data_IF_455927596065
#
_entry.id   IF_455927596065
#
_cell.length_a   1.000
_cell.length_b   1.000
_cell.length_c   1.000
_cell.angle_alpha   90.00
_cell.angle_beta   90.00
_cell.angle_gamma   90.00
#
_symmetry.space_group_name_H-M   'P 1'
#
loop_
_entity.id
_entity.type
_entity.pdbx_description
1 polymer ?
#
# COMPACT_ATOMS: atom_id res chain seq x y z
N UNK A 1 -11.34 13.06 -3.09
CA UNK A 1 -11.57 12.99 -1.67
C UNK A 1 -12.85 12.01 -1.46
N UNK A 2 -13.72 11.25 -0.67
CA UNK A 2 -14.85 10.73 -0.41
C UNK A 2 -15.27 9.86 -1.95
N UNK A 3 -14.40 9.33 -2.57
CA UNK A 3 -14.67 8.18 -3.18
C UNK A 3 -14.11 7.39 -2.97
N UNK A 4 -15.14 5.81 -3.29
CA UNK A 4 -14.82 4.27 -3.37
C UNK A 4 -13.35 3.94 -3.78
N UNK A 5 -12.29 3.54 -2.98
CA UNK A 5 -10.95 3.02 -3.70
C UNK A 5 -10.39 1.70 -3.54
N UNK A 6 -9.72 1.22 -4.37
CA UNK A 6 -8.61 0.19 -3.56
C UNK A 6 -7.88 0.25 -3.13
N UNK A 7 -7.19 -0.42 -2.06
CA UNK A 7 -6.32 -0.26 -1.33
C UNK A 7 -4.72 0.00 -1.94
N UNK A 8 -4.14 1.09 -1.81
CA UNK A 8 -2.78 1.10 -2.37
C UNK A 8 -1.78 1.40 -1.39
N UNK A 9 -1.03 1.46 -1.98
CA UNK A 9 0.53 1.74 -1.21
C UNK A 9 1.53 2.32 -1.80
N UNK A 10 2.90 3.69 -1.34
CA UNK A 10 3.58 4.27 -1.57
C UNK A 10 4.43 3.70 -0.73
N UNK A 11 5.55 3.49 -1.59
CA UNK A 11 6.96 2.54 -0.81
C UNK A 11 7.89 3.09 -1.39
N UNK A 12 8.72 3.69 -0.07
CA UNK A 12 10.16 4.43 -0.50
C UNK A 12 11.39 4.36 0.50
N UNK A 13 12.00 4.46 0.10
CA UNK A 13 13.13 4.56 1.15
C UNK A 13 14.51 5.17 0.36
N UNK A 14 15.39 5.92 0.76
CA UNK A 14 16.80 5.99 0.36
C UNK A 14 18.17 4.53 0.03
N UNK A 15 18.09 4.28 -1.37
CA UNK A 15 18.71 3.39 -1.75
C UNK A 15 20.03 2.70 -1.16
N UNK A 16 21.04 4.38 -1.02
CA UNK A 16 22.63 4.07 -0.40
C UNK A 16 22.55 4.12 0.67
N UNK A 17 21.53 4.89 1.69
CA UNK A 17 21.26 4.55 3.07
C UNK A 17 21.01 3.06 3.39
N UNK A 18 20.31 2.47 2.75
CA UNK A 18 19.91 1.03 2.71
C UNK A 18 19.93 -0.29 1.89
N UNK A 19 21.65 -0.21 1.83
CA UNK A 19 21.59 -0.96 0.63
C UNK A 19 21.88 -2.39 1.07
N UNK A 20 21.44 -2.91 2.25
CA UNK A 20 21.22 -4.07 3.02
C UNK A 20 20.19 -4.70 2.30
N UNK A 21 18.61 -3.73 2.14
CA UNK A 21 17.67 -4.04 2.16
C UNK A 21 17.10 -5.08 0.60
N UNK A 22 16.98 -6.30 0.83
CA UNK A 22 15.74 -6.60 -0.21
C UNK A 22 14.64 -6.05 -0.20
N UNK A 23 14.24 -5.54 -1.02
CA UNK A 23 12.78 -4.75 -1.59
C UNK A 23 11.91 -5.42 -1.72
N UNK A 24 12.34 -6.74 -3.19
CA UNK A 24 11.16 -7.92 -3.15
C UNK A 24 11.31 -8.41 -1.67
N UNK A 25 11.19 -8.55 -1.00
CA UNK A 25 11.21 -9.41 0.57
C UNK A 25 10.57 -8.81 1.28
N UNK A 26 10.96 -7.45 1.32
CA UNK A 26 10.42 -6.51 1.89
C UNK A 26 8.78 -6.15 1.17
N UNK A 27 8.50 -6.24 0.57
CA UNK A 27 7.00 -6.06 -0.28
C UNK A 27 6.60 -7.30 -0.14
N UNK A 28 6.70 -8.63 -0.25
CA UNK A 28 6.24 -9.60 -0.21
C UNK A 28 5.45 -9.99 1.22
N UNK A 29 6.37 -9.31 2.46
CA UNK A 29 6.42 -9.56 3.85
C UNK A 29 5.08 -8.08 4.08
N UNK A 30 5.36 -7.01 3.58
CA UNK A 30 3.75 -6.44 3.88
C UNK A 30 2.55 -6.75 3.17
N UNK A 31 3.04 -7.37 2.21
CA UNK A 31 1.59 -7.86 1.56
C UNK A 31 0.97 -8.91 2.50
N UNK A 32 1.99 -10.19 3.14
CA UNK A 32 1.32 -10.97 3.81
C UNK A 32 0.71 -10.83 5.24
N UNK A 33 1.16 -9.33 5.49
CA UNK A 33 1.07 -9.01 6.99
C UNK A 33 -0.85 -8.54 6.48
N UNK A 34 -0.79 -7.47 5.25
CA UNK A 34 -1.93 -7.22 4.49
C UNK A 34 -3.27 -8.21 4.16
N UNK A 35 -2.63 -8.92 3.93
CA UNK A 35 -3.68 -10.06 3.79
C UNK A 35 -4.24 -10.71 5.06
N UNK A 36 -3.16 -11.28 5.88
CA UNK A 36 -3.37 -11.54 7.49
C UNK A 36 -4.67 -10.48 8.11
N UNK A 37 -4.17 -9.26 7.76
CA UNK A 37 -5.03 -8.49 8.61
C UNK A 37 -6.90 -7.97 7.75
N UNK A 38 -6.69 -8.50 6.41
CA UNK A 38 -7.88 -8.88 5.66
C UNK A 38 -8.63 -9.82 6.07
N UNK A 39 -8.17 -10.86 6.18
CA UNK A 39 -8.71 -12.36 6.48
C UNK A 39 -9.37 -12.00 8.43
N UNK A 40 -8.27 -11.38 9.31
CA UNK A 40 -8.71 -10.82 10.75
C UNK A 40 -10.13 -10.12 10.77
N UNK A 41 -9.87 -8.48 10.25
CA UNK A 41 -10.87 -7.85 10.16
C UNK A 41 -12.02 -8.32 8.91
N UNK A 42 -12.10 -8.78 8.23
CA UNK A 42 -12.91 -8.79 6.80
C UNK A 42 -13.31 -10.01 6.36
N UNK A 43 -12.74 -11.64 7.01
CA UNK A 43 -12.70 -12.47 6.60
C UNK A 43 -12.19 -12.51 4.77
N UNK A 44 -11.48 -11.69 4.65
CA UNK A 44 -10.96 -11.70 3.31
C UNK A 44 -9.94 -12.30 3.02
N UNK A 45 -9.81 -13.74 2.20
CA UNK A 45 -8.32 -14.38 1.89
C UNK A 45 -7.78 -13.52 0.69
N UNK A 46 -6.66 -13.51 1.08
CA UNK A 46 -6.13 -12.30 -0.23
C UNK A 46 -5.20 -13.32 -1.16
N UNK A 47 -5.17 -12.75 -2.71
CA UNK A 47 -4.42 -13.72 -3.85
C UNK A 47 -3.49 -12.39 -4.33
N UNK A 48 -2.48 -13.24 -4.79
CA UNK A 48 -1.59 -12.57 -4.92
C UNK A 48 -1.93 -12.08 -6.50
N UNK A 49 -2.98 -12.38 -7.20
CA UNK A 49 -3.36 -12.36 -8.79
C UNK A 49 -4.35 -10.90 -8.48
N UNK A 50 -4.47 -10.71 -7.21
CA UNK A 50 -5.41 -8.85 -7.22
C UNK A 50 -4.28 -7.76 -6.63
N UNK A 51 -2.42 -8.05 -6.71
CA UNK A 51 -1.97 -7.37 -6.62
C UNK A 51 -1.14 -6.46 -8.31
N UNK A 52 -0.65 -5.12 -8.30
CA UNK A 52 -0.34 -4.61 -8.95
C UNK A 52 0.60 -3.84 -8.70
N UNK A 53 2.05 -3.83 -8.90
CA UNK A 53 2.98 -3.57 -8.53
C UNK A 53 3.88 -2.88 -9.70
N UNK A 54 4.26 -1.81 -9.26
CA UNK A 54 4.80 -0.54 -10.01
C UNK A 54 6.09 -0.33 -9.45
N UNK A 55 7.66 -0.36 -10.14
CA UNK A 55 8.28 0.42 -9.59
C UNK A 55 8.52 1.52 -10.79
N UNK A 56 9.41 2.57 -9.92
CA UNK A 56 10.16 4.11 -10.65
C UNK A 56 11.48 4.12 -9.84
N UNK A 57 11.93 3.35 -9.18
CA UNK A 57 13.28 3.48 -8.18
C UNK A 57 14.43 3.56 -8.95
N UNK A 58 15.20 4.56 -9.02
CA UNK A 58 16.52 4.54 -9.84
C UNK A 58 17.66 4.29 -8.15
N UNK A 59 19.02 4.72 -9.08
CA UNK A 59 20.51 4.42 -7.85
C UNK A 59 20.22 5.07 -6.90
N UNK A 60 19.40 5.84 -6.36
CA UNK A 60 19.25 7.26 -5.19
C UNK A 60 17.76 6.30 -4.62
N UNK A 61 16.65 5.68 -4.61
CA UNK A 61 15.82 6.09 -4.13
C UNK A 61 15.21 4.46 -5.06
N UNK A 62 14.76 3.93 -4.32
CA UNK A 62 13.51 2.45 -4.18
C UNK A 62 12.52 3.60 -3.94
N UNK A 63 11.42 3.63 -5.28
CA UNK A 63 10.15 3.86 -5.30
C UNK A 63 9.00 3.25 -5.81
N UNK A 64 8.44 2.37 -4.98
CA UNK A 64 7.24 1.19 -5.57
C UNK A 64 5.77 1.95 -5.09
N UNK A 65 5.06 1.71 -5.79
CA UNK A 65 3.29 1.99 -6.10
C UNK A 65 2.82 0.36 -6.19
N UNK A 66 2.09 0.00 -4.80
CA UNK A 66 1.35 -1.43 -4.50
C UNK A 66 -0.17 -0.99 -4.59
N UNK A 67 -1.33 -1.52 -5.37
CA UNK A 67 -2.33 -1.24 -5.56
C UNK A 67 -2.76 -3.23 -5.36
N UNK A 68 -4.14 -3.28 -4.39
CA UNK A 68 -4.82 -4.36 -4.29
C UNK A 68 -5.80 -4.05 -4.33
N UNK A 69 -6.67 -4.55 -5.31
CA UNK A 69 -8.00 -4.95 -6.08
C UNK A 69 -8.49 -6.11 -6.06
N UNK A 70 -9.37 -5.97 -4.35
CA UNK A 70 -10.35 -6.81 -4.04
C UNK A 70 -11.30 -7.07 -5.13
N UNK A 71 -11.92 -8.16 -5.67
CA UNK A 71 -12.92 -8.47 -6.47
C UNK A 71 -14.24 -8.00 -6.06
N UNK A 72 -14.98 -6.87 -6.68
CA UNK A 72 -16.56 -6.43 -6.01
C UNK A 72 -16.11 -5.75 -5.18
N UNK A 73 -15.26 -5.63 -4.32
CA UNK A 73 -15.04 -4.71 -3.26
C UNK A 73 -14.03 -3.79 -3.07
N UNK A 74 -15.14 -3.10 -2.33
CA UNK A 74 -13.60 -1.27 -2.60
C UNK A 74 -13.32 -1.13 -0.77
N UNK A 75 -12.79 -0.21 -0.45
CA UNK A 75 -12.65 1.12 0.42
C UNK A 75 -13.53 1.91 0.16
N UNK A 76 -14.24 2.43 1.11
CA UNK A 76 -15.65 3.48 1.69
C UNK A 76 -14.73 4.64 0.80
N UNK A 77 -13.77 5.32 1.10
CA UNK A 77 -13.30 6.08 0.46
C UNK A 77 -11.36 5.85 0.89
N UNK A 78 -10.50 6.75 0.84
CA UNK A 78 -8.88 7.07 1.00
C UNK A 78 -8.76 7.34 2.82
N UNK A 79 -10.16 7.77 3.14
CA UNK A 79 -9.46 7.96 4.77
C UNK A 79 -9.48 6.82 5.50
N UNK A 80 -10.44 5.32 5.00
CA UNK A 80 -10.94 4.21 5.34
C UNK A 80 -9.32 3.11 5.30
N UNK A 81 -9.01 3.63 3.95
CA UNK A 81 -7.36 2.90 3.54
C UNK A 81 -6.65 3.32 3.91
N UNK A 82 -6.33 5.19 4.67
CA UNK A 82 -5.51 5.29 5.74
C UNK A 82 -5.68 4.64 7.29
N UNK A 83 -6.78 4.24 7.84
CA UNK A 83 -6.86 3.39 8.72
C UNK A 83 -6.67 2.60 8.44
N UNK A 84 -6.95 1.75 7.90
CA UNK A 84 -6.46 0.13 7.81
C UNK A 84 -5.36 0.21 7.63
N UNK A 85 -4.37 0.54 6.62
CA UNK A 85 -2.63 1.06 6.94
C UNK A 85 -2.25 1.23 8.53
N UNK A 86 -2.85 2.22 9.30
CA UNK A 86 -2.46 2.45 10.14
C UNK A 86 -2.78 0.82 10.81
N UNK A 87 -3.28 0.57 11.07
CA UNK A 87 -3.82 -0.50 11.68
C UNK A 87 -2.70 -1.61 11.51
N UNK A 88 -2.55 -2.08 9.71
CA UNK A 88 -1.51 -2.51 9.47
C UNK A 88 -0.05 -1.74 10.03
N UNK A 89 0.28 -1.15 9.89
CA UNK A 89 1.88 -0.46 10.94
C UNK A 89 1.77 -0.82 11.90
N UNK A 90 0.48 -0.58 12.64
CA UNK A 90 0.01 -0.95 14.26
C UNK A 90 0.99 -2.27 14.58
N UNK A 91 0.42 -3.21 13.72
CA UNK A 91 0.64 -4.68 13.86
C UNK A 91 1.81 -4.92 13.73
N UNK A 92 2.30 -4.62 13.17
CA UNK A 92 3.84 -4.40 12.41
C UNK A 92 5.09 -4.65 13.69
N UNK A 93 4.49 -2.92 14.06
CA UNK A 93 5.07 -2.59 14.93
C UNK A 93 5.37 -3.64 16.83
N UNK A 94 3.78 -4.00 16.61
CA UNK A 94 3.94 -4.40 17.79
C UNK A 94 4.61 -6.17 17.87
N UNK A 95 4.71 -6.19 16.78
CA UNK A 95 5.11 -8.13 16.62
C UNK A 95 6.48 -7.83 16.16
N UNK A 96 7.35 -6.43 16.01
CA UNK A 96 8.64 -6.30 15.47
C UNK A 96 9.63 -7.13 16.48
N UNK A 97 9.80 -7.60 17.49
CA UNK A 97 10.46 -7.58 18.89
C UNK A 97 10.58 -9.25 18.63
N UNK A 98 9.04 -9.89 18.07
CA UNK A 98 8.98 -11.20 18.66
C UNK A 98 9.51 -11.86 16.95
N UNK A 99 8.95 -11.26 15.92
CA UNK A 99 9.48 -11.65 14.49
C UNK A 99 10.42 -10.79 13.90
N UNK A 100 11.33 -11.63 13.75
CA UNK A 100 12.45 -11.29 12.84
C UNK A 100 12.28 -10.87 11.89
N UNK A 101 11.28 -11.35 10.76
CA UNK A 101 11.26 -10.49 9.41
C UNK A 101 10.28 -9.78 9.44
N UNK A 102 9.59 -8.97 10.02
CA UNK A 102 9.23 -7.73 10.09
C UNK A 102 9.80 -6.91 10.61
N UNK A 103 10.67 -6.87 10.75
CA UNK A 103 12.52 -5.65 11.19
C UNK A 103 12.58 -5.86 9.74
N UNK A 104 13.00 -6.39 8.78
CA UNK A 104 13.02 -5.89 7.60
C UNK A 104 12.33 -5.16 6.84
N UNK A 105 11.23 -4.36 6.81
CA UNK A 105 10.50 -3.77 6.58
C UNK A 105 10.53 -2.48 7.06
N UNK A 106 11.55 -2.41 8.10
CA UNK A 106 12.08 -0.71 8.79
C UNK A 106 13.32 -0.50 8.03
N UNK A 107 13.22 0.85 7.54
CA UNK A 107 14.35 1.31 7.04
C UNK A 107 14.93 2.59 7.96
N UNK A 108 16.19 3.30 7.50
CA UNK A 108 16.77 4.10 8.47
C UNK A 108 16.49 5.18 7.09
N UNK A 109 15.40 6.48 8.15
CA UNK A 109 16.18 7.76 7.41
C UNK A 109 16.67 8.45 7.98
N UNK A 110 17.81 9.25 7.18
CA UNK A 110 18.59 10.41 7.21
C UNK A 110 17.62 11.42 7.62
N UNK A 111 17.35 12.15 9.23
CA UNK A 111 17.07 13.17 9.90
C UNK A 111 17.41 14.05 10.28
N UNK A 112 18.56 14.41 9.92
CA UNK A 112 19.86 15.32 9.96
C UNK A 112 19.83 15.26 11.58
N UNK A 113 19.68 14.70 12.70
CA UNK A 113 19.89 14.17 14.05
C UNK A 113 20.40 13.09 13.99
N UNK A 114 19.67 12.01 14.25
CA UNK A 114 19.82 10.72 14.37
C UNK A 114 19.36 9.80 13.39
N UNK A 115 19.75 9.08 13.33
CA UNK A 115 19.22 7.48 12.11
C UNK A 115 17.73 7.57 12.94
N UNK A 116 17.05 7.67 12.30
CA UNK A 116 15.32 7.02 12.85
C UNK A 116 14.90 5.77 11.94
N UNK A 117 14.73 4.63 12.59
CA UNK A 117 13.58 3.84 11.97
C UNK A 117 12.37 3.92 12.08
N UNK A 118 12.29 3.85 10.54
CA UNK A 118 10.56 3.92 9.96
C UNK A 118 10.07 2.84 9.05
N UNK A 119 8.77 2.43 8.97
CA UNK A 119 8.53 1.59 7.65
C UNK A 119 8.64 2.03 6.39
N UNK A 120 9.17 1.63 5.55
CA UNK A 120 9.39 1.59 4.30
C UNK A 120 7.89 2.10 3.62
N UNK A 121 6.83 2.24 4.04
CA UNK A 121 5.70 3.24 3.82
C UNK A 121 5.13 4.28 4.01
N UNK A 122 5.38 4.99 2.85
CA UNK A 122 4.94 6.55 3.04
C UNK A 122 3.08 6.94 3.33
N UNK A 123 2.61 7.03 5.09
CA UNK A 123 1.44 7.01 4.88
C UNK A 123 0.87 8.56 4.94
N UNK A 124 1.45 9.42 4.75
CA UNK A 124 1.02 10.50 4.35
C UNK A 124 0.06 11.00 2.83
N UNK A 125 0.13 9.33 1.90
CA UNK A 125 -0.42 9.60 0.87
C UNK A 125 -2.09 9.25 1.05
N UNK A 126 -2.81 8.78 2.14
CA UNK A 126 -3.89 9.03 2.36
C UNK A 126 -4.72 10.19 3.01
N UNK A 127 -3.68 11.40 3.01
CA UNK A 127 -4.46 12.99 3.26
C UNK A 127 -5.14 13.20 2.37
N UNK A 128 -6.07 14.23 2.01
CA UNK A 128 -7.42 14.85 1.60
C UNK A 128 -6.84 15.33 0.16
N UNK A 129 -7.52 15.19 -0.69
CA UNK A 129 -7.31 15.32 -2.17
C UNK A 129 -5.33 15.46 -2.34
N UNK A 130 -4.78 13.95 -1.78
CA UNK A 130 -3.51 13.74 -2.30
C UNK A 130 -3.75 13.23 -4.19
N UNK A 131 -2.67 13.76 -4.74
CA UNK A 131 -2.49 12.83 -5.99
C UNK A 131 -1.67 11.67 -6.16
N UNK A 132 -2.14 10.66 -6.48
CA UNK A 132 -1.38 9.40 -6.40
C UNK A 132 -0.92 9.27 -8.24
N UNK A 133 0.72 9.29 -8.71
CA UNK A 133 1.27 9.43 -9.54
C UNK A 133 0.84 8.14 -10.42
N UNK A 134 0.21 8.33 -11.43
CA UNK A 134 -0.38 7.53 -12.62
C UNK A 134 0.86 6.51 -13.42
N UNK A 135 0.45 5.37 -13.60
CA UNK A 135 1.33 4.10 -13.86
C UNK A 135 1.74 4.91 -15.91
N UNK A 136 3.14 4.73 -16.00
CA UNK A 136 3.59 5.40 -17.13
C UNK A 136 3.79 6.91 -17.33
N UNK A 137 3.65 7.68 -15.69
CA UNK A 137 4.30 8.18 -15.37
C UNK A 137 5.27 9.03 -15.05
N UNK A 138 6.22 10.51 -15.11
CA UNK A 138 7.51 10.17 -14.00
C UNK A 138 7.09 11.79 -13.50
N UNK A 139 7.38 12.08 -12.42
CA UNK A 139 7.84 13.50 -11.59
C UNK A 139 8.11 14.34 -12.62
N UNK A 140 7.72 15.60 -12.73
CA UNK A 140 8.66 16.94 -13.56
C UNK A 140 9.71 16.74 -13.29
N UNK A 141 10.82 17.11 -14.23
CA UNK A 141 12.29 16.80 -14.48
C UNK A 141 12.82 15.83 -13.97
N UNK A 142 12.11 14.67 -13.94
CA UNK A 142 12.46 13.05 -13.66
C UNK A 142 12.55 12.17 -14.99
N UNK A 143 13.16 11.48 -15.31
CA UNK A 143 13.22 10.33 -16.25
C UNK A 143 12.77 8.92 -15.16
N UNK A 144 12.60 8.70 -14.33
CA UNK A 144 11.94 7.42 -13.87
C UNK A 144 10.47 7.74 -14.00
N UNK A 145 10.13 7.12 -14.83
CA UNK A 145 8.82 6.65 -15.04
C UNK A 145 8.47 5.23 -14.19
N UNK A 146 7.07 5.37 -14.00
CA UNK A 146 6.76 4.41 -12.80
C UNK A 146 5.66 2.97 -14.12
N UNK A 147 6.13 1.90 -13.94
CA UNK A 147 6.09 0.62 -15.30
C UNK A 147 6.27 -0.38 -14.03
N UNK A 148 5.54 -1.26 -14.61
CA UNK A 148 5.20 -2.87 -13.74
C UNK A 148 6.71 -3.30 -13.41
N UNK A 149 6.59 -3.95 -12.57
CA UNK A 149 7.72 -4.72 -12.12
C UNK A 149 7.78 -6.43 -12.94
N UNK A 150 6.54 -6.43 -13.13
CA UNK A 150 5.93 -7.63 -13.77
C UNK A 150 6.35 -9.25 -12.75
N UNK A 151 6.01 -8.70 -11.55
CA UNK A 151 5.47 -9.35 -10.33
C UNK A 151 3.81 -9.44 -10.47
N UNK A 152 3.44 -10.42 -9.14
CA UNK A 152 2.01 -10.05 -9.39
C UNK A 152 0.87 -10.35 -10.83
N UNK A 153 -0.04 -10.11 -10.84
CA UNK A 153 -0.42 -9.73 -11.81
C UNK A 153 -0.16 -8.82 -13.03
N UNK A 154 1.05 -8.16 -12.68
CA UNK A 154 1.61 -7.41 -13.49
C UNK A 154 1.83 -8.84 -14.84
N UNK A 155 2.68 -9.36 -14.94
CA UNK A 155 3.11 -10.44 -15.80
C UNK A 155 2.52 -10.39 -16.64
N UNK A 156 1.16 -10.76 -17.20
CA UNK A 156 0.63 -10.51 -18.08
C UNK A 156 -0.48 -9.72 -18.74
N UNK A 157 -0.07 -8.79 -18.35
CA UNK A 157 -0.93 -6.83 -18.73
C UNK A 157 -0.24 -6.59 -20.00
N UNK A 158 -0.82 -5.83 -20.71
CA UNK A 158 -0.21 -4.90 -21.64
C UNK A 158 -0.58 -3.48 -21.14
N UNK A 159 -0.18 -2.50 -22.01
CA UNK A 159 0.24 -1.11 -21.45
C UNK A 159 -1.40 -0.61 -20.68
N UNK A 160 -2.31 -0.61 -21.71
CA UNK A 160 -3.75 -0.42 -21.15
C UNK A 160 -4.03 -0.96 -20.58
N UNK A 161 -4.36 -2.76 -20.34
CA UNK A 161 -5.04 -2.72 -19.09
C UNK A 161 -3.73 -2.18 -17.32
N UNK A 162 -2.88 -2.56 -17.91
CA UNK A 162 -1.77 -2.16 -16.72
C UNK A 162 -2.30 -0.46 -16.36
N UNK A 163 -2.57 0.20 -17.32
CA UNK A 163 -3.00 1.60 -16.92
C UNK A 163 -4.12 1.76 -16.48
N UNK A 164 -5.32 1.01 -16.75
CA UNK A 164 -6.58 1.12 -16.18
C UNK A 164 -6.80 0.34 -14.76
N UNK A 165 -6.12 -0.94 -14.72
CA UNK A 165 -6.23 -1.46 -13.51
C UNK A 165 -5.47 -0.54 -12.39
N UNK A 166 -4.33 -0.04 -12.30
CA UNK A 166 -3.72 0.98 -11.78
C UNK A 166 -4.52 2.16 -11.24
N UNK A 167 -5.44 2.46 -11.69
CA UNK A 167 -6.37 3.44 -11.04
C UNK A 167 -6.99 3.27 -9.70
N UNK A 168 -6.71 3.71 -8.98
CA UNK A 168 -6.74 3.85 -7.55
C UNK A 168 -8.71 3.64 -7.38
N UNK A 169 -9.28 4.81 -7.77
CA UNK A 169 -10.70 4.86 -7.75
C UNK A 169 -11.66 4.27 -9.33
N UNK A 170 -11.00 3.59 -10.15
CA UNK A 170 -11.84 3.19 -10.57
C UNK A 170 -12.08 1.76 -9.99
N UNK A 171 -13.76 1.70 -9.49
CA UNK A 171 -14.18 0.14 -9.67
C UNK A 171 -14.68 -0.47 -10.76
N UNK A 172 -14.77 -1.78 -10.22
CA UNK A 172 -15.74 -2.38 -11.16
C UNK A 172 -17.03 -2.55 -11.56
N UNK A 173 -17.57 -2.42 -12.62
CA UNK A 173 -19.12 -2.19 -12.72
C UNK A 173 -20.23 -3.24 -11.22
N UNK A 174 -19.06 -4.25 -10.98
CA UNK A 174 -19.90 -4.99 -10.00
C UNK A 174 -19.35 -4.75 -9.04
N UNK A 175 -18.68 -3.71 -8.59
CA UNK A 175 -18.24 -3.71 -7.15
C UNK A 175 -20.25 -3.55 -6.34
N UNK A 176 -19.75 -4.30 -5.01
CA UNK A 176 -20.98 -4.20 -4.50
C UNK A 176 -20.75 -3.85 -2.98
N UNK A 177 -19.87 -4.34 -2.10
CA UNK A 177 -19.43 -4.12 -0.85
C UNK A 177 -18.16 -2.84 -1.05
N UNK A 178 -18.21 -2.31 -0.21
CA UNK A 178 -17.80 -1.05 0.78
C UNK A 178 -16.91 -1.51 1.97
N UNK A 179 -15.97 -1.74 2.32
CA UNK A 179 -14.79 -1.58 3.48
C UNK A 179 -14.92 -0.37 4.36
N UNK A 180 -15.50 -0.66 4.94
CA UNK A 180 -15.30 0.97 6.53
C UNK A 180 -14.18 0.10 7.50
N UNK A 181 -13.30 1.41 7.59
CA UNK A 181 -11.87 1.19 8.39
C UNK A 181 -12.21 2.14 9.42
N UNK A 182 -12.51 2.96 10.31
CA UNK A 182 -12.64 4.11 11.08
C UNK A 182 -12.62 4.20 12.60
N UNK A 183 -12.07 5.36 13.24
CA UNK A 183 -12.34 5.35 14.52
C UNK A 183 -13.35 4.93 15.07
N UNK A 184 -12.95 4.18 15.82
CA UNK A 184 -14.41 4.12 16.70
C UNK A 184 -14.69 5.19 17.71
N UNK A 185 -16.03 5.86 17.96
CA UNK A 185 -16.38 6.77 18.51
C UNK A 185 -16.93 7.00 19.89
N UNK A 186 -16.96 5.31 20.59
CA UNK A 186 -17.05 4.77 21.27
C UNK A 186 -16.20 4.63 22.36
N UNK A 187 -15.03 4.19 21.67
CA UNK A 187 -13.79 3.79 21.85
C UNK A 187 -12.88 4.91 21.30
N UNK A 188 -12.51 5.93 21.39
CA UNK A 188 -11.44 6.89 20.84
C UNK A 188 -10.09 6.32 20.89
N UNK A 189 -9.42 5.31 21.25
CA UNK A 189 -7.91 3.89 20.43
C UNK A 189 -8.41 2.93 20.02
N UNK A 190 -9.99 2.47 19.24
CA UNK A 190 -10.04 1.16 18.55
C UNK A 190 -10.36 1.93 17.02
N UNK A 191 -10.00 1.07 16.38
CA UNK A 191 -10.76 0.80 14.94
C UNK A 191 -12.02 0.11 14.75
N UNK A 192 -13.25 0.95 14.30
CA UNK A 192 -14.39 -0.22 14.13
C UNK A 192 -14.30 -0.66 12.13
N UNK A 193 -14.73 -1.44 12.00
CA UNK A 193 -14.36 -2.24 11.15
C UNK A 193 -15.51 -2.93 10.11
N UNK A 194 -15.98 -2.47 9.65
CA UNK A 194 -17.57 -3.22 8.68
C UNK A 194 -17.31 -3.28 7.72
N UNK A 195 -18.66 -3.93 7.06
CA UNK A 195 -18.66 -3.88 5.53
C UNK A 195 -20.37 -3.01 5.30
N UNK A 196 -20.48 -2.52 4.20
CA UNK A 196 -21.67 -1.69 3.46
C UNK A 196 -21.77 -2.23 1.80
N UNK A 197 -23.10 -2.62 1.71
CA UNK A 197 -23.64 -2.89 -0.15
C UNK A 197 -22.99 -0.69 -0.41
N UNK A 198 -22.36 -1.18 -1.67
CA UNK A 198 -22.04 -0.09 -2.79
C UNK A 198 -23.22 0.84 -3.11
#
# INVERSE_FOLDING_TARGET
QGSPCHIYFDLEFNAKLNQKRDADEMVDTLVAVTFSALQDKYSIEGQEEWIIELDSSNEEKFSRHLIIRIPKTAFKDNSHVGAFISEICSRIAAQRAANPNLDKLYITKDSGAEPVDQLFVDTAVYSRNRCFRLAFSSKSGKKSFLVATGRFKCKNMNDKELFMESLICRLDDDCDKLLICKLDLECKKALHFDTEAS
#
